data_IF_507256685540
#
_entry.id   IF_507256685540
#
_cell.length_a   1.000
_cell.length_b   1.000
_cell.length_c   1.000
_cell.angle_alpha   90.00
_cell.angle_beta   90.00
_cell.angle_gamma   90.00
#
_symmetry.space_group_name_H-M   'P 1'
#
loop_
_entity.id
_entity.type
_entity.pdbx_description
1 polymer ?
#
# COMPACT_ATOMS: atom_id res chain seq x y z
N UNK A 1 -19.47 14.12 -15.25
CA UNK A 1 -18.55 13.16 -14.51
C UNK A 1 -17.47 14.37 -14.19
N UNK A 2 -17.17 14.68 -12.50
CA UNK A 2 -16.07 14.85 -12.29
C UNK A 2 -14.72 14.06 -12.13
N UNK A 3 -13.95 14.52 -13.35
CA UNK A 3 -12.79 13.59 -13.23
C UNK A 3 -11.47 13.68 -12.22
N UNK A 4 -12.17 12.43 -11.23
CA UNK A 4 -11.73 13.21 -9.93
C UNK A 4 -10.53 11.71 -10.08
N UNK A 5 -9.11 11.90 -9.54
CA UNK A 5 -7.93 11.37 -9.69
C UNK A 5 -8.08 10.41 -8.97
N UNK A 6 -8.07 8.88 -9.94
CA UNK A 6 -8.08 7.21 -8.67
C UNK A 6 -6.70 7.02 -8.82
N UNK A 7 -6.19 6.77 -7.63
CA UNK A 7 -5.22 5.88 -7.11
C UNK A 7 -5.51 4.71 -6.52
N UNK A 8 -4.97 3.64 -7.03
CA UNK A 8 -4.69 1.91 -6.35
C UNK A 8 -3.91 1.47 -5.48
N UNK A 9 -3.51 1.90 -4.74
CA UNK A 9 -2.34 1.69 -3.66
C UNK A 9 -2.72 -0.30 -3.17
N UNK A 10 -2.28 -1.23 -3.85
CA UNK A 10 -1.79 -2.49 -3.23
C UNK A 10 -0.97 -3.33 -3.72
N UNK A 11 -0.13 -3.52 -2.26
CA UNK A 11 1.14 -4.49 -2.49
C UNK A 11 1.08 -5.65 -3.23
N UNK A 12 2.08 -6.18 -4.18
CA UNK A 12 2.04 -7.32 -4.43
C UNK A 12 2.73 -8.15 -3.53
N UNK A 13 1.55 -9.38 -2.83
CA UNK A 13 2.09 -9.86 -2.16
C UNK A 13 2.97 -11.53 -2.65
N UNK A 14 3.68 -11.91 -2.04
CA UNK A 14 4.21 -13.29 -2.54
C UNK A 14 3.58 -14.88 -2.34
N UNK A 15 2.79 -14.23 -0.82
CA UNK A 15 2.21 -15.19 -0.13
C UNK A 15 0.37 -14.90 -0.30
N UNK A 16 -0.63 -15.89 -0.17
CA UNK A 16 -2.06 -15.32 0.20
C UNK A 16 -1.83 -15.71 1.67
N UNK A 17 -2.51 -14.52 2.19
CA UNK A 17 -2.12 -14.72 3.54
C UNK A 17 -3.95 -14.31 3.87
N UNK A 18 -4.29 -15.49 4.68
CA UNK A 18 -6.00 -15.51 5.06
C UNK A 18 -6.09 -14.23 5.28
N UNK A 19 -7.24 -14.04 5.97
CA UNK A 19 -7.97 -12.81 7.14
C UNK A 19 -7.74 -13.62 8.20
N UNK A 20 -8.05 -14.29 8.58
CA UNK A 20 -7.70 -15.08 9.83
C UNK A 20 -6.34 -15.77 10.44
N UNK A 21 -4.98 -15.90 9.42
CA UNK A 21 -3.63 -15.62 10.00
C UNK A 21 -3.59 -15.47 11.20
N UNK A 22 -2.70 -16.27 11.87
CA UNK A 22 -2.34 -16.09 13.04
C UNK A 22 -0.88 -16.16 13.40
N UNK A 23 -0.35 -16.54 11.87
CA UNK A 23 1.10 -16.95 12.04
C UNK A 23 2.20 -15.82 11.90
N UNK A 24 2.77 -15.01 12.70
CA UNK A 24 3.64 -14.08 13.13
C UNK A 24 4.28 -13.67 11.98
N UNK A 25 5.22 -15.03 11.52
CA UNK A 25 6.07 -14.94 10.20
C UNK A 25 5.32 -14.39 9.05
N UNK A 26 4.34 -14.69 8.59
CA UNK A 26 3.89 -14.24 7.38
C UNK A 26 3.19 -13.36 7.45
N UNK A 27 2.33 -12.42 8.57
CA UNK A 27 2.01 -11.43 8.65
C UNK A 27 3.48 -10.36 8.56
N UNK A 28 4.47 -10.74 9.13
CA UNK A 28 5.62 -9.99 9.39
C UNK A 28 6.60 -9.87 7.84
N UNK A 29 6.53 -10.83 7.41
CA UNK A 29 6.74 -10.81 5.57
C UNK A 29 5.59 -9.70 4.94
N UNK A 30 4.79 -9.86 4.74
CA UNK A 30 3.46 -9.47 4.53
C UNK A 30 4.03 -7.85 4.68
N UNK A 31 3.88 -7.52 5.92
CA UNK A 31 4.48 -5.94 6.41
C UNK A 31 5.57 -5.66 5.47
N UNK A 32 6.57 -6.17 5.43
CA UNK A 32 7.56 -6.00 4.95
C UNK A 32 7.61 -5.95 3.52
N UNK A 33 7.20 -6.88 2.65
CA UNK A 33 6.61 -6.39 1.11
C UNK A 33 6.03 -5.66 1.44
N UNK A 34 4.98 -4.86 1.96
CA UNK A 34 4.47 -3.29 2.04
C UNK A 34 5.20 -2.72 1.99
N UNK A 35 5.94 -2.61 2.82
CA UNK A 35 7.11 -1.52 2.90
C UNK A 35 8.04 -1.30 1.85
N UNK A 36 8.14 -2.50 1.28
CA UNK A 36 8.83 -2.07 0.01
C UNK A 36 8.28 -1.82 -1.22
N UNK A 37 6.92 -2.13 -1.16
CA UNK A 37 6.11 -1.54 -2.53
C UNK A 37 6.20 0.10 -1.74
N UNK A 38 5.86 0.37 -0.80
CA UNK A 38 5.80 2.01 -0.39
C UNK A 38 6.90 2.82 -0.69
N UNK A 39 8.02 1.82 -0.72
CA UNK A 39 9.42 2.60 -0.98
C UNK A 39 9.64 2.96 -2.51
N UNK A 40 9.27 1.09 -3.06
CA UNK A 40 9.07 1.84 -4.83
C UNK A 40 8.19 3.10 -5.21
N UNK A 41 6.91 3.13 -4.50
CA UNK A 41 6.06 3.90 -4.97
C UNK A 41 5.94 5.07 -4.30
N UNK A 42 7.32 5.63 -3.35
CA UNK A 42 7.17 6.74 -3.27
C UNK A 42 6.19 8.13 -3.42
N UNK A 43 6.52 8.57 -4.47
CA UNK A 43 6.55 9.70 -5.36
C UNK A 43 5.06 9.42 -5.58
N UNK A 44 4.04 8.20 -5.49
CA UNK A 44 2.47 8.53 -5.71
C UNK A 44 2.21 8.16 -4.40
N UNK A 45 2.73 7.85 -3.34
CA UNK A 45 1.77 8.07 -1.96
C UNK A 45 2.46 9.72 -1.62
N UNK A 46 3.67 10.26 -2.18
CA UNK A 46 3.83 12.26 -1.96
C UNK A 46 2.63 12.44 -2.48
N UNK A 47 2.18 12.53 -3.78
CA UNK A 47 1.35 12.95 -4.45
C UNK A 47 -0.14 13.01 -3.63
N UNK A 48 -0.15 11.88 -3.17
CA UNK A 48 -2.20 12.00 -3.08
C UNK A 48 -1.28 12.63 -1.67
N UNK A 49 -0.52 12.16 -0.44
CA UNK A 49 -0.70 13.28 0.45
C UNK A 49 -0.43 14.42 0.19
N UNK A 50 0.13 15.14 -0.52
CA UNK A 50 -0.01 16.22 -1.12
C UNK A 50 -1.53 17.01 -1.56
N UNK A 51 -1.82 16.15 -2.31
CA UNK A 51 -3.70 16.49 -2.64
C UNK A 51 -4.50 16.44 -1.45
N UNK A 52 -4.63 15.41 -0.49
CA UNK A 52 -5.06 15.63 0.89
C UNK A 52 -4.74 16.62 1.83
N UNK A 53 -3.30 17.15 1.69
CA UNK A 53 -2.85 17.87 3.27
C UNK A 53 -2.88 19.63 2.37
N UNK A 54 -3.60 19.94 0.74
CA UNK A 54 -3.41 21.20 0.48
C UNK A 54 -4.37 22.13 1.15
N UNK A 55 -3.93 22.99 2.16
CA UNK A 55 -4.69 24.14 2.24
C UNK A 55 -5.03 24.75 1.26
#
# INVERSE_FOLDING_TARGET
MMDAPFFRLTPLLSDNVPMDCVDDEKITKMLNETHTYIRENKATIKRVAELLTKK
#
